data_IF_616537939500
#
_entry.id   IF_616537939500
#
_cell.length_a   1.000
_cell.length_b   1.000
_cell.length_c   1.000
_cell.angle_alpha   90.00
_cell.angle_beta   90.00
_cell.angle_gamma   90.00
#
_symmetry.space_group_name_H-M   'P 1'
#
loop_
_entity.id
_entity.type
_entity.pdbx_description
1 polymer ?
#
# COMPACT_ATOMS: atom_id res chain seq x y z
N UNK A 1 -1.02 23.82 3.81
CA UNK A 1 -1.88 22.50 3.83
C UNK A 1 -2.55 21.86 2.72
N UNK A 2 -2.78 20.82 2.25
CA UNK A 2 -3.00 19.95 1.14
C UNK A 2 -4.15 20.13 0.89
N UNK A 3 -4.71 20.27 -0.72
CA UNK A 3 -5.57 20.46 -1.07
C UNK A 3 -5.71 19.12 -1.94
N UNK A 4 -6.52 18.06 -1.85
CA UNK A 4 -6.88 16.76 -2.42
C UNK A 4 -7.77 17.80 -3.78
N UNK A 5 -6.41 17.51 -5.34
CA UNK A 5 -6.91 17.63 -6.27
C UNK A 5 -8.07 17.27 -6.99
N UNK A 6 -8.22 18.10 -8.20
CA UNK A 6 -9.26 17.80 -8.84
C UNK A 6 -9.20 16.35 -9.52
N UNK A 7 -8.19 16.37 -10.26
CA UNK A 7 -7.67 14.79 -10.88
C UNK A 7 -8.19 13.70 -9.81
N UNK A 8 -8.31 13.77 -8.56
CA UNK A 8 -8.36 12.78 -7.28
C UNK A 8 -9.83 12.30 -7.22
N UNK A 9 -10.48 13.62 -7.33
CA UNK A 9 -12.32 13.57 -7.96
C UNK A 9 -12.49 12.68 -9.61
N UNK A 10 -11.94 13.02 -10.34
CA UNK A 10 -12.12 12.69 -11.37
C UNK A 10 -11.60 10.95 -11.20
N UNK A 11 -10.52 10.79 -10.92
CA UNK A 11 -10.34 9.46 -10.52
C UNK A 11 -11.07 8.21 -9.69
N UNK A 12 -11.78 8.89 -8.46
CA UNK A 12 -13.04 8.01 -7.85
C UNK A 12 -14.14 7.87 -9.05
N UNK A 13 -14.51 9.09 -9.79
CA UNK A 13 -15.65 8.99 -10.55
C UNK A 13 -16.09 7.29 -10.42
N UNK A 14 -17.25 7.16 -10.34
CA UNK A 14 -18.06 5.80 -10.90
C UNK A 14 -17.67 5.59 -12.57
N UNK A 15 -17.58 6.41 -13.16
CA UNK A 15 -17.19 6.01 -14.46
C UNK A 15 -15.88 5.82 -14.88
N UNK A 16 -15.04 6.30 -13.70
CA UNK A 16 -13.36 5.99 -14.54
C UNK A 16 -12.85 4.56 -14.94
N UNK A 17 -12.36 4.41 -15.92
CA UNK A 17 -12.08 3.33 -15.97
C UNK A 17 -10.24 3.52 -15.31
N UNK A 18 -10.35 3.61 -13.98
CA UNK A 18 -9.13 3.38 -13.18
C UNK A 18 -7.93 3.05 -13.56
N UNK A 19 -7.66 1.88 -14.41
CA UNK A 19 -6.01 1.19 -14.94
C UNK A 19 -6.35 2.36 -15.77
N UNK A 20 -6.81 2.92 -16.99
CA UNK A 20 -6.42 3.64 -18.27
C UNK A 20 -5.88 4.85 -17.38
N UNK A 21 -6.70 5.14 -16.31
CA UNK A 21 -6.51 6.82 -15.36
C UNK A 21 -4.97 6.64 -15.54
N UNK A 22 -4.60 5.76 -14.17
CA UNK A 22 -2.99 5.15 -13.82
C UNK A 22 -2.26 5.30 -14.67
N UNK A 23 -2.66 4.89 -15.88
CA UNK A 23 -1.37 4.76 -16.57
C UNK A 23 -1.59 5.92 -17.53
N UNK A 24 -2.28 6.91 -17.58
CA UNK A 24 -2.38 7.71 -18.44
C UNK A 24 -2.01 9.20 -17.83
N UNK A 25 -2.36 8.82 -16.53
CA UNK A 25 -1.54 9.91 -15.42
C UNK A 25 -0.44 9.91 -15.14
N UNK A 26 0.27 8.45 -14.89
CA UNK A 26 2.17 8.32 -14.80
C UNK A 26 2.52 8.83 -16.62
N UNK A 27 1.84 8.43 -17.29
CA UNK A 27 2.67 8.79 -19.08
C UNK A 27 2.53 9.92 -18.83
N UNK A 28 1.76 10.84 -18.84
CA UNK A 28 1.64 12.57 -18.67
C UNK A 28 2.84 12.89 -17.18
N UNK A 29 3.34 11.73 -16.73
CA UNK A 29 4.15 12.72 -16.04
C UNK A 29 5.74 12.26 -16.69
N UNK A 30 5.81 11.30 -17.43
CA UNK A 30 7.19 10.64 -18.29
C UNK A 30 7.31 9.22 -17.74
N UNK A 31 6.34 8.52 -16.80
CA UNK A 31 6.78 7.75 -16.37
C UNK A 31 6.21 6.54 -17.12
N UNK A 32 6.65 5.32 -17.79
CA UNK A 32 6.27 4.16 -18.18
C UNK A 32 5.74 3.33 -17.20
N UNK A 33 4.73 2.78 -17.66
CA UNK A 33 4.11 1.47 -17.43
C UNK A 33 3.07 0.26 -18.54
N UNK A 34 3.14 -1.01 -17.41
CA UNK A 34 2.78 -2.16 -18.05
C UNK A 34 1.58 -3.12 -17.49
N UNK A 35 0.52 -3.34 -18.02
CA UNK A 35 -0.50 -4.24 -17.53
C UNK A 35 0.30 -5.83 -17.30
N UNK A 36 0.61 -6.17 -16.28
CA UNK A 36 0.58 -7.67 -15.94
C UNK A 36 -0.50 -8.59 -15.64
N UNK A 37 -0.89 -9.32 -16.46
CA UNK A 37 -2.24 -10.22 -16.58
C UNK A 37 -2.09 -11.04 -15.99
N UNK A 38 -2.31 -11.85 -14.62
CA UNK A 38 -2.05 -13.14 -13.99
C UNK A 38 -4.09 -13.85 -13.77
N UNK A 39 -4.40 -14.53 -14.41
CA UNK A 39 -5.47 -15.26 -14.46
C UNK A 39 -6.32 -14.28 -14.45
N UNK A 40 -6.75 -13.28 -15.57
CA UNK A 40 -7.45 -12.39 -15.47
C UNK A 40 -7.66 -10.86 -14.82
N UNK A 41 -6.70 -10.97 -13.61
CA UNK A 41 -6.56 -9.84 -13.12
C UNK A 41 -5.29 -9.11 -13.67
N UNK A 42 -5.66 -7.55 -13.54
CA UNK A 42 -4.83 -6.59 -14.09
C UNK A 42 -4.09 -6.20 -13.18
N UNK A 43 -3.17 -6.27 -13.05
CA UNK A 43 -2.10 -5.57 -12.00
C UNK A 43 -1.30 -4.48 -12.87
N UNK A 44 -1.01 -3.26 -12.31
CA UNK A 44 -0.18 -2.43 -13.17
C UNK A 44 1.13 -2.16 -12.90
N UNK A 45 2.11 -2.10 -13.29
CA UNK A 45 3.77 -2.63 -12.87
C UNK A 45 4.25 -1.27 -13.58
N UNK A 46 5.01 -0.20 -12.51
CA UNK A 46 5.66 1.25 -12.74
C UNK A 46 6.82 1.10 -13.25
N UNK A 47 7.14 1.19 -14.20
CA UNK A 47 8.50 1.04 -14.56
C UNK A 47 9.30 2.48 -14.66
N UNK A 48 10.00 2.76 -13.28
CA UNK A 48 11.66 3.75 -13.14
C UNK A 48 12.79 3.29 -13.67
N UNK A 49 13.25 4.88 -14.23
CA UNK A 49 14.59 4.56 -14.99
C UNK A 49 15.90 3.82 -14.10
N UNK A 50 16.54 3.28 -14.96
CA UNK A 50 17.52 2.08 -14.37
C UNK A 50 18.03 3.07 -13.10
N UNK A 51 18.49 4.60 -13.30
CA UNK A 51 19.19 4.85 -11.95
C UNK A 51 18.50 5.71 -10.93
N UNK A 52 17.35 4.91 -11.16
CA UNK A 52 16.77 4.89 -9.74
C UNK A 52 16.56 3.65 -8.68
N UNK A 53 17.54 2.84 -9.49
CA UNK A 53 18.55 1.64 -8.55
C UNK A 53 19.31 1.23 -8.44
N UNK A 54 19.99 1.24 -7.11
CA UNK A 54 21.23 1.15 -6.98
C UNK A 54 21.57 -0.57 -6.70
N UNK A 55 22.02 -1.83 -6.87
CA UNK A 55 22.34 -3.04 -6.64
C UNK A 55 22.54 -3.01 -5.03
N UNK A 56 23.46 -1.97 -4.74
CA UNK A 56 23.83 -2.30 -2.99
C UNK A 56 22.55 -2.63 -2.08
N UNK A 57 21.23 -1.88 -2.45
CA UNK A 57 20.21 -1.97 -1.90
C UNK A 57 19.12 -2.95 -2.09
N UNK A 58 18.55 -3.31 -1.09
CA UNK A 58 17.47 -4.29 -1.19
C UNK A 58 15.92 -3.23 -2.03
N UNK A 59 15.34 -3.81 -3.07
CA UNK A 59 14.53 -3.68 -3.66
C UNK A 59 12.98 -3.21 -2.55
N UNK A 60 12.41 -2.45 -2.87
CA UNK A 60 11.26 -2.26 -2.16
C UNK A 60 9.89 -2.23 -2.58
N UNK A 61 9.40 -3.40 -2.70
CA UNK A 61 8.04 -3.51 -3.29
C UNK A 61 6.67 -2.73 -2.40
N UNK A 62 6.43 -1.73 -3.22
CA UNK A 62 5.19 -0.69 -2.73
C UNK A 62 3.69 -1.21 -3.56
N UNK A 63 3.00 -1.58 -2.79
CA UNK A 63 1.78 -1.98 -3.60
C UNK A 63 0.39 -1.17 -2.61
N UNK A 64 -0.29 -1.09 -3.25
CA UNK A 64 -1.94 -0.40 -3.58
C UNK A 64 -2.57 -0.94 -4.23
N UNK A 65 -3.79 -1.59 -4.12
CA UNK A 65 -5.07 -1.86 -4.68
C UNK A 65 -5.80 -1.25 -5.24
N UNK A 66 -5.86 -1.27 -6.82
CA UNK A 66 -6.83 -0.35 -7.78
C UNK A 66 -8.36 -0.70 -8.06
N UNK A 67 -8.41 -1.84 -7.54
CA UNK A 67 -10.12 -2.47 -7.45
C UNK A 67 -10.34 -1.81 -6.73
N UNK A 68 -12.00 -1.92 -6.86
CA UNK A 68 -13.12 -1.04 -5.16
C UNK A 68 -14.40 -1.86 -5.50
N UNK A 69 -14.97 -1.68 -4.38
CA UNK A 69 -16.00 -1.55 -4.27
C UNK A 69 -16.71 -0.40 -4.04
N UNK A 70 -17.65 -0.41 -4.62
CA UNK A 70 -18.67 1.40 -4.61
C UNK A 70 -17.64 2.50 -5.14
N UNK A 71 -17.63 3.59 -3.98
CA UNK A 71 -16.44 4.67 -4.79
C UNK A 71 -15.07 4.62 -4.52
N UNK A 72 -15.05 3.60 -3.39
CA UNK A 72 -13.68 3.14 -2.54
C UNK A 72 -12.49 4.13 -2.79
N UNK A 73 -13.10 5.62 -2.19
CA UNK A 73 -12.32 6.62 -1.80
C UNK A 73 -11.17 6.77 -1.17
N UNK A 74 -11.48 6.41 0.55
CA UNK A 74 -10.50 5.67 1.01
C UNK A 74 -9.41 3.95 0.93
N UNK A 75 -10.56 3.47 0.25
CA UNK A 75 -10.54 2.39 -0.10
C UNK A 75 -10.44 1.67 -1.75
N UNK A 76 -9.56 1.62 -2.48
CA UNK A 76 -7.75 2.35 -1.69
C UNK A 76 -7.47 3.09 -2.71
N UNK A 77 -8.41 4.44 -3.58
CA UNK A 77 -8.06 5.17 -4.06
C UNK A 77 -6.87 6.40 -4.00
N UNK A 78 -7.20 6.61 -2.34
CA UNK A 78 -6.12 7.28 -1.54
C UNK A 78 -4.74 7.41 -1.56
N UNK A 79 -4.71 5.93 -1.12
CA UNK A 79 -3.12 5.60 -1.52
C UNK A 79 -2.62 5.29 -2.90
N UNK A 80 -3.25 4.79 -3.92
CA UNK A 80 -3.33 4.77 -5.40
C UNK A 80 -2.90 6.22 -5.70
N UNK A 81 -3.44 6.76 -5.83
CA UNK A 81 -3.59 8.27 -5.66
C UNK A 81 -2.40 8.86 -5.12
N UNK A 82 -1.81 9.01 -4.45
CA UNK A 82 -0.64 9.45 -3.83
C UNK A 82 0.30 8.73 -4.20
N UNK A 83 0.61 7.55 -4.70
CA UNK A 83 1.74 7.06 -5.13
C UNK A 83 1.78 7.26 -6.07
N UNK A 84 0.42 7.53 -7.68
CA UNK A 84 0.64 7.97 -8.46
C UNK A 84 1.44 9.60 -8.70
N UNK A 85 0.95 10.58 -7.95
CA UNK A 85 1.30 11.40 -7.49
C UNK A 85 2.95 11.74 -7.49
N UNK A 86 3.72 10.95 -6.38
CA UNK A 86 4.64 10.67 -5.92
C UNK A 86 5.58 10.13 -7.04
N UNK A 87 5.20 9.11 -7.51
CA UNK A 87 6.08 8.75 -8.60
C UNK A 87 6.15 9.76 -9.94
N UNK A 88 5.17 10.54 -10.09
CA UNK A 88 5.86 11.50 -11.16
C UNK A 88 6.80 12.42 -10.28
N UNK A 89 7.02 12.83 -9.16
CA UNK A 89 7.44 13.77 -8.37
C UNK A 89 9.10 13.24 -7.83
N UNK A 90 9.06 12.04 -7.49
CA UNK A 90 10.07 11.25 -7.12
C UNK A 90 11.24 12.13 -8.23
N UNK A 91 12.76 12.78 -7.60
CA UNK A 91 13.77 12.84 -8.69
C UNK A 91 15.43 11.84 -7.50
N UNK A 92 15.11 11.24 -6.67
CA UNK A 92 16.10 10.74 -6.07
C UNK A 92 16.26 9.13 -6.40
N UNK A 93 17.30 8.67 -6.12
CA UNK A 93 17.45 7.45 -6.69
C UNK A 93 16.73 6.58 -5.17
N UNK A 94 15.27 5.23 -5.24
CA UNK A 94 14.79 5.30 -4.14
C UNK A 94 14.23 3.60 -4.29
N UNK A 95 15.29 2.69 -5.45
CA UNK A 95 15.06 1.17 -5.16
C UNK A 95 13.47 1.10 -4.88
N UNK A 96 12.85 1.43 -5.20
CA UNK A 96 11.21 1.66 -5.42
C UNK A 96 10.99 0.33 -6.34
N UNK A 97 10.20 -0.79 -6.23
CA UNK A 97 9.53 -1.11 -7.19
C UNK A 97 7.62 -1.06 -6.91
N UNK A 98 6.82 0.04 -7.94
CA UNK A 98 5.81 0.28 -7.56
C UNK A 98 4.86 -1.08 -8.61
N UNK A 99 3.48 -1.40 -7.96
CA UNK A 99 2.93 -2.00 -8.05
C UNK A 99 1.21 -1.72 -7.88
N UNK A 100 0.40 -1.96 -8.56
CA UNK A 100 -0.90 -1.66 -8.10
C UNK A 100 -1.50 -2.59 -9.13
N UNK A 101 -2.23 -3.40 -7.08
CA UNK A 101 -2.59 -4.63 -7.52
C UNK A 101 -4.50 -4.81 -8.00
N UNK A 102 -4.58 -6.10 -8.54
CA UNK A 102 -6.37 -6.11 -9.14
C UNK A 102 -6.48 -6.71 -8.54
N UNK A 103 -8.14 -7.27 -7.88
CA UNK A 103 -8.82 -8.28 -7.35
C UNK A 103 -8.23 -8.51 -6.13
N UNK A 104 -7.92 -7.19 -5.23
CA UNK A 104 -7.63 -7.15 -3.66
C UNK A 104 -9.16 -7.64 -2.98
N UNK A 105 -10.03 -7.10 -3.47
CA UNK A 105 -12.02 -6.79 -3.19
C UNK A 105 -11.94 -8.31 -2.88
N UNK A 106 -11.67 -8.95 -3.99
CA UNK A 106 -12.15 -10.47 -3.82
C UNK A 106 -11.44 -11.28 -3.21
N UNK A 107 -10.77 -10.94 -2.09
CA UNK A 107 -10.43 -11.65 -0.85
C UNK A 107 -10.99 -12.14 0.16
N UNK A 108 -12.47 -11.56 0.36
CA UNK A 108 -13.63 -12.25 1.24
C UNK A 108 -13.85 -13.29 1.18
N UNK A 109 -13.66 -13.87 -0.26
CA UNK A 109 -13.59 -15.61 -0.71
C UNK A 109 -12.50 -16.14 -0.18
N UNK A 110 -11.43 -15.34 0.28
CA UNK A 110 -10.67 -16.50 0.91
C UNK A 110 -9.37 -15.39 -0.34
N UNK A 111 -8.49 -15.74 0.83
CA UNK A 111 -6.65 -15.45 -0.10
C UNK A 111 -6.28 -15.71 -1.32
N UNK A 112 -6.51 -16.97 -1.40
CA UNK A 112 -6.19 -17.74 -2.77
C UNK A 112 -6.94 -16.38 -3.75
N UNK A 113 -8.07 -16.15 -3.84
CA UNK A 113 -8.52 -15.62 -4.87
C UNK A 113 -8.52 -14.28 -5.04
N UNK A 114 -7.39 -13.27 -3.77
CA UNK A 114 -6.87 -12.41 -3.99
C UNK A 114 -5.92 -12.38 -5.27
N UNK A 115 -5.95 -10.53 -6.24
CA UNK A 115 -5.22 -10.66 -6.83
C UNK A 115 -3.58 -10.45 -6.57
N UNK A 116 -3.16 -10.46 -5.56
CA UNK A 116 -2.04 -10.64 -4.80
C UNK A 116 -1.47 -11.81 -4.92
N UNK A 117 -2.02 -13.40 -4.57
CA UNK A 117 -1.65 -13.86 -3.80
C UNK A 117 -0.90 -14.78 -5.47
N UNK A 118 -1.08 -14.94 -6.46
CA UNK A 118 -0.71 -15.46 -7.81
C UNK A 118 0.21 -14.06 -8.29
N UNK A 119 0.49 -13.30 -7.59
CA UNK A 119 1.56 -12.19 -7.86
C UNK A 119 2.58 -12.86 -6.92
N UNK A 120 2.41 -12.71 -5.76
CA UNK A 120 3.16 -13.40 -4.96
C UNK A 120 3.79 -14.74 -5.33
N UNK A 121 2.81 -15.77 -5.66
CA UNK A 121 3.62 -16.85 -6.63
C UNK A 121 4.62 -16.45 -7.59
N UNK A 122 4.19 -15.74 -8.23
CA UNK A 122 4.86 -15.24 -9.76
C UNK A 122 6.06 -14.79 -8.48
N UNK A 123 5.89 -13.90 -7.94
CA UNK A 123 7.59 -13.12 -7.38
C UNK A 123 8.50 -14.55 -6.49
N UNK A 124 7.99 -15.41 -5.99
CA UNK A 124 8.58 -16.68 -5.66
C UNK A 124 8.88 -17.50 -6.52
N UNK A 125 8.10 -17.57 -8.06
CA UNK A 125 8.80 -18.60 -8.98
C UNK A 125 9.85 -17.98 -9.82
N UNK A 126 9.91 -16.59 -9.45
CA UNK A 126 10.80 -15.38 -9.93
C UNK A 126 12.68 -15.49 -9.21
N UNK A 127 12.27 -16.32 -8.50
CA UNK A 127 13.46 -15.82 -6.80
C UNK A 127 13.05 -14.17 -6.57
N UNK A 128 12.67 -14.19 -6.32
CA UNK A 128 12.19 -12.48 -5.85
C UNK A 128 11.39 -12.79 -4.22
N UNK A 129 12.04 -13.19 -3.59
CA UNK A 129 11.98 -13.26 -1.63
C UNK A 129 12.42 -13.17 -1.24
N UNK A 130 13.73 -11.54 -1.42
CA UNK A 130 14.23 -11.04 -0.49
C UNK A 130 13.96 -9.49 -0.47
N UNK A 131 12.79 -9.38 -1.20
CA UNK A 131 12.19 -8.05 -1.56
C UNK A 131 11.63 -7.67 -0.29
N UNK A 132 11.88 -6.58 0.69
CA UNK A 132 11.12 -5.94 1.60
C UNK A 132 9.57 -5.29 0.88
N UNK A 133 8.09 -5.89 1.38
CA UNK A 133 7.20 -5.40 0.82
C UNK A 133 6.41 -4.88 1.74
N UNK A 134 5.40 -3.45 0.95
CA UNK A 134 4.84 -2.53 1.77
C UNK A 134 3.53 -2.71 1.31
N UNK A 135 2.74 -2.68 1.94
CA UNK A 135 1.04 -2.80 1.34
C UNK A 135 0.73 -1.40 2.25
N UNK A 136 0.14 -0.51 1.22
CA UNK A 136 -0.56 0.91 1.78
C UNK A 136 -2.17 0.75 1.13
N UNK A 137 -3.10 0.40 2.59
CA UNK A 137 -4.35 0.65 2.34
C UNK A 137 -4.78 1.53 3.43
N UNK A 138 -6.25 2.12 3.01
CA UNK A 138 -6.74 3.12 3.76
C UNK A 138 -6.30 4.02 3.73
N UNK A 139 -5.58 4.67 3.18
CA UNK A 139 -4.73 5.68 3.84
C UNK A 139 -4.77 7.29 3.94
N UNK A 140 -6.34 7.36 3.66
CA UNK A 140 -7.14 8.48 2.88
C UNK A 140 -7.72 9.48 3.94
N UNK A 141 -7.92 8.90 5.41
CA UNK A 141 -8.50 9.21 6.60
C UNK A 141 -7.85 9.40 7.98
N UNK A 142 -7.55 10.26 8.87
CA UNK A 142 -6.89 9.83 9.78
C UNK A 142 -5.44 10.44 9.70
N UNK A 143 -4.66 10.68 11.13
CA UNK A 143 -3.83 11.64 11.03
C UNK A 143 -2.43 10.76 12.18
N UNK A 144 -3.32 9.13 12.20
CA UNK A 144 -2.32 8.00 13.03
C UNK A 144 -1.71 6.90 11.86
N UNK A 145 -0.86 7.37 11.48
CA UNK A 145 -0.46 5.72 10.40
C UNK A 145 -0.24 4.53 11.54
N UNK A 146 -1.48 3.42 11.25
CA UNK A 146 -1.30 2.42 11.94
C UNK A 146 -0.31 0.81 11.20
N UNK A 147 0.68 0.36 11.94
CA UNK A 147 1.15 -0.78 11.25
C UNK A 147 0.38 -1.74 11.57
N UNK A 148 -0.03 -3.00 10.64
CA UNK A 148 -1.43 -3.59 10.78
C UNK A 148 -0.49 -5.44 11.45
N UNK A 149 -0.99 -5.43 12.12
CA UNK A 149 -0.61 -7.14 13.57
C UNK A 149 -0.84 -8.12 12.38
N UNK A 150 0.17 -8.77 11.72
CA UNK A 150 0.38 -10.00 10.87
C UNK A 150 0.17 -11.17 12.04
N UNK A 151 -1.09 -12.35 11.63
CA UNK A 151 -0.93 -13.53 12.37
C UNK A 151 -0.33 -14.39 11.68
N UNK A 152 1.09 -14.59 11.74
CA UNK A 152 1.92 -15.59 11.26
C UNK A 152 1.24 -17.34 11.28
N UNK A 153 1.89 -17.49 10.92
CA UNK A 153 0.96 -19.15 11.39
C UNK A 153 2.08 -19.60 12.15
N UNK A 154 2.05 -20.43 12.82
CA UNK A 154 3.01 -21.01 13.48
C UNK A 154 3.85 -22.55 12.89
N UNK A 155 5.12 -22.43 13.40
CA UNK A 155 6.02 -23.00 12.65
C UNK A 155 6.41 -22.63 11.09
N UNK A 156 6.62 -21.71 10.90
CA UNK A 156 7.32 -20.64 10.34
C UNK A 156 8.87 -20.89 10.02
N UNK A 157 9.61 -21.09 8.99
CA UNK A 157 11.05 -21.01 9.29
C UNK A 157 11.66 -19.93 9.89
N UNK A 158 12.46 -20.09 10.52
CA UNK A 158 13.36 -18.98 11.71
C UNK A 158 14.12 -18.03 10.82
N UNK A 159 14.16 -17.85 9.49
CA UNK A 159 14.89 -17.56 8.44
C UNK A 159 13.70 -16.10 7.75
N UNK A 160 12.50 -16.91 7.75
CA UNK A 160 11.65 -15.92 7.54
C UNK A 160 10.80 -15.05 8.51
N UNK A 161 11.04 -15.48 9.58
CA UNK A 161 11.11 -14.90 11.06
C UNK A 161 11.47 -13.51 11.29
N UNK A 162 12.47 -14.28 10.84
CA UNK A 162 13.70 -12.64 11.18
C UNK A 162 13.77 -11.75 10.40
N UNK A 163 13.70 -12.29 8.89
CA UNK A 163 13.27 -11.11 8.08
C UNK A 163 12.20 -10.49 8.09
N UNK A 164 11.13 -10.97 8.36
CA UNK A 164 9.85 -9.65 8.66
C UNK A 164 9.99 -9.43 9.60
N UNK A 165 10.53 -10.04 10.84
CA UNK A 165 10.75 -9.02 11.91
C UNK A 165 11.79 -8.02 11.72
N UNK A 166 12.74 -7.95 11.21
CA UNK A 166 13.86 -6.23 10.19
C UNK A 166 13.00 -5.61 9.50
N UNK A 167 11.86 -6.54 8.71
CA UNK A 167 10.91 -5.34 8.06
C UNK A 167 9.78 -4.67 8.97
N UNK A 168 9.36 -5.33 9.63
CA UNK A 168 8.45 -4.86 10.84
C UNK A 168 9.40 -3.62 11.94
N UNK A 169 10.06 -4.02 12.13
CA UNK A 169 11.15 -2.68 13.22
C UNK A 169 11.80 -1.54 12.22
N UNK A 170 12.06 -1.42 10.50
CA UNK A 170 12.12 -0.51 9.70
C UNK A 170 11.11 -0.05 9.33
N UNK A 171 9.86 -0.54 9.32
CA UNK A 171 8.79 -0.15 9.13
C UNK A 171 8.34 0.69 10.29
N UNK A 172 8.61 0.54 11.90
CA UNK A 172 8.17 1.25 12.83
C UNK A 172 8.63 2.31 12.94
N UNK A 173 10.39 2.30 12.50
CA UNK A 173 11.19 3.40 12.52
C UNK A 173 10.47 4.76 11.51
N UNK A 174 10.04 4.17 10.42
CA UNK A 174 9.55 5.01 9.12
C UNK A 174 8.67 5.88 9.72
N UNK A 175 7.54 5.26 10.54
CA UNK A 175 6.24 5.96 10.74
C UNK A 175 6.65 6.77 12.24
N UNK A 176 7.50 6.26 12.91
CA UNK A 176 7.76 7.34 13.89
C UNK A 176 8.15 8.46 13.79
N UNK A 177 9.26 8.35 12.84
CA UNK A 177 9.87 9.87 12.34
C UNK A 177 8.08 10.34 11.43
N UNK A 178 7.94 9.68 10.46
CA UNK A 178 6.55 10.34 9.80
C UNK A 178 5.76 10.97 10.62
N UNK A 179 5.27 10.51 12.18
CA UNK A 179 4.20 11.12 12.73
C UNK A 179 4.72 11.33 13.74
N UNK A 180 5.73 11.98 14.20
CA UNK A 180 6.43 12.34 15.54
C UNK A 180 6.04 11.32 16.52
N UNK A 181 6.23 10.31 16.47
CA UNK A 181 5.95 9.05 17.29
C UNK A 181 4.44 8.64 17.76
N UNK A 182 3.34 9.69 16.82
CA UNK A 182 2.02 9.43 17.12
C UNK A 182 1.83 8.25 15.79
N UNK A 183 2.02 6.71 16.04
CA UNK A 183 1.71 5.65 15.58
C UNK A 183 1.57 4.58 16.03
N UNK A 184 0.56 3.42 15.68
CA UNK A 184 0.35 1.91 16.71
C UNK A 184 0.63 0.88 15.95
N UNK A 185 0.46 -0.11 16.10
CA UNK A 185 0.52 -1.33 16.07
C UNK A 185 -0.88 -1.98 16.52
N UNK A 186 -1.91 -2.34 15.37
CA UNK A 186 -3.51 -2.81 15.68
C UNK A 186 -3.98 -4.23 15.04
N UNK A 187 -4.73 -4.84 15.51
CA UNK A 187 -5.19 -5.87 14.66
C UNK A 187 -6.17 -5.15 13.89
N UNK A 188 -5.71 -5.41 12.33
CA UNK A 188 -5.99 -4.47 11.23
C UNK A 188 -7.04 -5.62 10.52
N UNK A 189 -7.75 -5.92 9.34
CA UNK A 189 -8.00 -6.85 8.25
C UNK A 189 -7.06 -7.12 7.50
N UNK A 190 -6.44 -7.82 6.91
CA UNK A 190 -5.32 -8.41 5.60
C UNK A 190 -5.61 -7.74 4.43
N UNK A 191 -4.90 -7.08 4.10
CA UNK A 191 -4.13 -6.91 2.46
C UNK A 191 -4.08 -7.73 1.75
N UNK A 192 -3.28 -6.82 0.67
CA UNK A 192 -2.78 -7.98 -0.09
C UNK A 192 -1.39 -8.57 0.29
N UNK A 193 -1.09 -7.55 1.76
CA UNK A 193 0.18 -8.28 2.31
C UNK A 193 0.30 -9.76 2.54
N UNK A 194 -0.99 -10.38 2.93
CA UNK A 194 -1.39 -11.43 3.86
C UNK A 194 -1.23 -12.13 2.32
N UNK A 195 -1.39 -12.40 1.26
CA UNK A 195 -1.01 -13.17 -0.41
C UNK A 195 0.27 -13.32 0.09
N UNK A 196 1.53 -12.10 0.38
CA UNK A 196 2.52 -12.49 0.45
C UNK A 196 3.76 -13.21 1.33
N UNK A 197 2.99 -12.94 2.33
CA UNK A 197 3.25 -13.93 3.94
C UNK A 197 3.01 -15.17 3.57
N UNK A 198 1.67 -15.46 3.06
CA UNK A 198 0.90 -16.87 2.78
C UNK A 198 1.87 -17.73 1.79
N UNK A 199 2.56 -16.68 0.93
CA UNK A 199 3.93 -17.33 -0.31
C UNK A 199 5.12 -17.41 0.61
N UNK A 200 5.18 -17.25 1.56
CA UNK A 200 6.74 -17.03 2.05
C UNK A 200 7.84 -15.88 2.10
N UNK A 201 7.07 -14.47 1.73
CA UNK A 201 7.69 -13.39 1.18
C UNK A 201 7.49 -12.68 2.57
N UNK A 202 8.04 -11.88 3.19
CA UNK A 202 7.57 -10.60 4.24
C UNK A 202 7.23 -9.70 4.04
N UNK A 203 6.42 -9.15 4.02
CA UNK A 203 5.06 -7.93 3.99
C UNK A 203 4.50 -7.78 5.17
N UNK A 204 4.41 -5.50 4.86
CA UNK A 204 3.58 -5.23 6.03
C UNK A 204 2.61 -4.48 5.20
N UNK A 205 1.52 -4.49 6.00
CA UNK A 205 0.53 -3.66 5.93
C UNK A 205 0.33 -2.44 6.74
N UNK A 206 0.04 -1.24 6.28
CA UNK A 206 0.01 0.46 6.50
C UNK A 206 -1.28 0.77 6.26
N UNK A 207 -2.29 1.27 7.81
CA UNK A 207 -3.36 1.74 7.36
C UNK A 207 -3.29 2.88 8.17
N UNK A 208 -4.50 3.74 8.28
CA UNK A 208 -4.42 4.84 8.99
C UNK A 208 -5.68 5.79 9.21
N UNK A 209 -5.73 6.28 10.77
CA UNK A 209 -6.91 5.77 11.39
C UNK A 209 -7.13 7.77 12.47
N UNK A 210 -7.81 8.45 12.28
CA UNK A 210 -8.60 9.03 12.96
C UNK A 210 -7.78 9.03 14.44
N UNK A 211 -7.07 9.74 15.35
CA UNK A 211 -6.69 9.76 16.88
C UNK A 211 -7.48 9.24 17.65
N UNK A 212 -9.06 9.67 17.57
CA UNK A 212 -10.25 9.62 18.44
C UNK A 212 -10.19 8.12 17.96
N UNK A 213 -10.22 7.46 16.64
CA UNK A 213 -10.93 5.89 16.33
C UNK A 213 -9.74 5.51 16.90
N UNK A 214 -8.22 5.54 16.94
CA UNK A 214 -7.76 4.50 17.55
C UNK A 214 -7.43 4.49 18.84
N UNK A 215 -8.30 5.25 19.92
CA UNK A 215 -8.59 4.46 21.06
C UNK A 215 -10.20 3.74 21.40
N UNK A 216 -10.78 3.67 19.83
CA UNK A 216 -11.89 2.55 19.88
C UNK A 216 -11.30 1.38 19.65
N UNK A 217 -10.17 1.27 18.59
CA UNK A 217 -9.26 -0.09 18.08
C UNK A 217 -9.02 -0.70 19.74
N UNK A 218 -8.41 -0.03 20.55
CA UNK A 218 -7.95 0.09 21.70
C UNK A 218 -8.83 -0.58 22.91
N UNK A 219 -10.16 -0.22 22.60
CA UNK A 219 -11.44 -0.64 23.57
C UNK A 219 -12.20 -1.65 23.13
N UNK A 220 -11.74 -2.60 21.96
CA UNK A 220 -12.16 -3.57 20.99
C UNK A 220 -13.31 -2.85 20.54
N UNK A 221 -13.39 -1.72 19.84
CA UNK A 221 -14.57 -1.13 19.15
C UNK A 221 -13.99 -0.90 17.49
N UNK A 222 -15.21 -1.13 16.93
CA UNK A 222 -14.96 -0.84 15.45
C UNK A 222 -14.74 0.71 15.04
N UNK A 223 -13.71 1.15 14.58
CA UNK A 223 -13.57 2.43 14.47
C UNK A 223 -14.54 2.69 13.25
N UNK A 224 -14.69 4.31 12.76
CA UNK A 224 -15.99 4.79 11.94
C UNK A 224 -15.21 4.33 10.68
N UNK A 225 -14.00 4.89 10.44
CA UNK A 225 -13.12 4.50 9.41
C UNK A 225 -13.66 2.59 8.57
N UNK A 226 -13.46 1.96 9.32
CA UNK A 226 -13.65 0.58 9.08
C UNK A 226 -15.16 0.16 8.92
N UNK A 227 -16.19 1.04 9.59
CA UNK A 227 -17.53 0.83 9.50
C UNK A 227 -18.00 1.24 8.11
N UNK A 228 -17.03 2.63 7.72
CA UNK A 228 -17.33 2.90 6.00
C UNK A 228 -17.00 2.64 4.83
N UNK A 229 -15.92 1.18 5.25
CA UNK A 229 -15.52 0.09 3.72
C UNK A 229 -17.14 0.04 3.33
N UNK A 230 -16.61 -0.30 1.98
CA UNK A 230 -17.43 -1.09 1.21
C UNK A 230 -19.10 -0.30 1.11
N UNK A 231 -19.22 1.05 1.50
CA UNK A 231 -20.29 2.14 2.01
C UNK A 231 -20.14 2.60 1.05
N UNK A 232 -21.55 3.49 0.84
CA UNK A 232 -21.12 5.09 0.32
C UNK A 232 -21.01 5.80 0.91
N UNK A 233 -20.57 5.68 2.49
CA UNK A 233 -20.07 6.68 3.28
C UNK A 233 -17.98 6.68 2.96
N UNK A 234 -17.87 5.64 2.43
CA UNK A 234 -16.21 5.77 1.85
C UNK A 234 -16.21 6.44 0.66
N UNK A 235 -16.49 8.18 0.57
CA UNK A 235 -16.65 8.92 -0.09
C UNK A 235 -15.58 10.31 0.12
N UNK A 236 -15.44 11.35 -0.80
CA UNK A 236 -14.53 12.24 -0.64
C UNK A 236 -14.60 12.96 0.39
N UNK A 237 -15.77 12.84 1.21
CA UNK A 237 -16.22 14.00 2.82
C UNK A 237 -15.15 13.02 3.43
N UNK A 238 -15.38 11.35 3.54
CA UNK A 238 -14.86 10.61 4.57
C UNK A 238 -12.88 10.75 4.77
N UNK A 239 -12.67 11.88 3.65
CA UNK A 239 -11.06 11.97 3.78
C UNK A 239 -10.41 13.19 3.96
N UNK A 240 -9.68 13.47 4.68
CA UNK A 240 -8.62 14.26 5.40
C UNK A 240 -7.43 15.15 4.65
N UNK A 241 -7.05 15.98 4.11
CA UNK A 241 -5.91 16.03 3.82
C UNK A 241 -4.73 16.23 4.52
N UNK A 242 -4.82 15.41 5.81
CA UNK A 242 -4.12 15.70 6.47
C UNK A 242 -2.99 14.39 6.30
N UNK A 243 -4.14 13.41 6.09
CA UNK A 243 -3.34 11.98 5.56
C UNK A 243 -3.17 12.03 4.55
N UNK A 244 -3.04 13.05 3.23
CA UNK A 244 -2.17 12.91 2.26
C UNK A 244 -0.97 13.42 2.58
N UNK A 245 -0.41 14.16 3.12
CA UNK A 245 0.36 14.81 4.10
C UNK A 245 1.01 13.88 4.36
N UNK A 246 1.13 13.14 5.73
CA UNK A 246 1.31 11.60 6.29
C UNK A 246 2.01 10.89 5.20
N UNK A 247 0.68 10.49 4.04
CA UNK A 247 1.59 9.60 3.26
C UNK A 247 2.58 10.06 2.38
N UNK A 248 2.71 10.90 1.71
CA UNK A 248 3.91 11.60 1.36
C UNK A 248 5.21 11.49 2.06
N UNK A 249 4.99 12.25 3.28
CA UNK A 249 6.18 11.99 4.34
C UNK A 249 6.24 10.34 4.50
N UNK A 250 5.45 9.58 4.60
CA UNK A 250 5.82 7.80 4.50
C UNK A 250 6.69 7.27 3.52
N UNK A 251 6.20 7.76 1.85
CA UNK A 251 6.63 7.03 0.98
C UNK A 251 8.08 7.87 0.80
N UNK A 252 8.46 9.27 1.10
CA UNK A 252 9.45 9.70 0.68
C UNK A 252 10.13 9.42 2.08
N UNK A 253 10.04 8.99 2.64
CA UNK A 253 11.19 8.44 4.35
C UNK A 253 11.43 6.74 3.78
N UNK A 254 10.46 6.51 3.53
CA UNK A 254 10.85 4.61 2.70
C UNK A 254 11.54 4.67 0.83
N UNK A 255 11.56 5.93 0.23
CA UNK A 255 12.80 6.34 -0.39
C UNK A 255 13.96 6.45 -0.34
N UNK A 256 13.84 7.02 0.78
CA UNK A 256 15.69 7.25 1.38
C UNK A 256 16.07 5.95 1.93
N UNK A 257 15.25 5.20 2.36
CA UNK A 257 15.42 4.02 3.25
C UNK A 257 16.74 3.69 2.27
N UNK A 258 18.11 3.03 2.86
CA UNK A 258 19.12 2.09 2.33
C UNK A 258 19.18 1.02 3.22
N UNK A 259 18.59 -0.19 2.68
CA UNK A 259 18.47 -1.59 3.56
C UNK A 259 19.58 -1.96 2.45
N UNK A 260 21.14 -3.03 3.24
CA UNK A 260 21.42 -3.60 2.34
C UNK A 260 21.47 -4.28 1.96
N UNK A 261 21.52 -5.16 0.38
CA UNK A 261 20.82 -6.51 -0.27
C UNK A 261 20.99 -7.30 0.48
#
# INVERSE_FOLDING_TARGET
MYTIPQAFKDFISPTCDRARFIQDYLKAGGIDSSVLQLEGKKHICVHFPKNQYNPMFRIKTVIAHYDRIGIGANDNSAAVFCLMVWARGVAIPHNIRLIFTDGEELGERGITEQGAFLLAQTFRKLGITNDDVYVFDCMGRGDVPVLAQAKIAPNVPTQFLTKYSQLEERTKKILQICSNGKWFTLPVNYSDNASFIANGIPAVAVTMLPSEEVQQVLKGQTPQTWQNLHTTQDNLESLNPLSFEMFFNIINELARLKTLA
#
